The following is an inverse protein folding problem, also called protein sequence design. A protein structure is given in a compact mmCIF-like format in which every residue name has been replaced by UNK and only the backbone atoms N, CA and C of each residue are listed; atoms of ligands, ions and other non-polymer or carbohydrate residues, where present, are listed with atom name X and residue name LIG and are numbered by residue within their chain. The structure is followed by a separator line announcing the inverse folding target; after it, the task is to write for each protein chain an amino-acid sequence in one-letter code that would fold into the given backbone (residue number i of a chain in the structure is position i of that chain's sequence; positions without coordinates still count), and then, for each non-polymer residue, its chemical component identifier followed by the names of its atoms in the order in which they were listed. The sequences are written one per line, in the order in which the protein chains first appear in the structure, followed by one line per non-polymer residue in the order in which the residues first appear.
data_IF_042251061721
#
_entry.id   IF_042251061721
#
_cell.length_a   1.000
_cell.length_b   1.000
_cell.length_c   1.000
_cell.angle_alpha   90.00
_cell.angle_beta   90.00
_cell.angle_gamma   90.00
#
_symmetry.space_group_name_H-M   'P 1'
#
loop_
_entity.id
_entity.type
_entity.pdbx_description
1 polymer ?
#
# COMPACT_ATOMS: atom_id res chain seq x y z
N UNK A 1 7.11 24.11 23.53
CA UNK A 1 8.72 23.69 22.84
C UNK A 1 8.03 22.22 22.25
N UNK A 2 7.70 22.11 21.37
CA UNK A 2 7.19 21.39 20.20
C UNK A 2 7.60 20.33 20.11
N UNK A 3 7.93 19.09 20.38
CA UNK A 3 8.29 17.90 19.55
C UNK A 3 7.88 17.28 18.62
N UNK A 4 8.44 16.72 17.74
CA UNK A 4 7.79 15.80 17.07
C UNK A 4 8.85 14.12 16.95
N UNK A 5 8.18 13.20 17.28
CA UNK A 5 8.90 11.63 17.53
C UNK A 5 8.26 10.88 16.24
N UNK A 6 8.69 10.15 15.54
CA UNK A 6 8.25 9.44 14.73
C UNK A 6 8.84 7.91 14.49
N UNK A 7 8.51 6.84 15.05
CA UNK A 7 9.08 4.97 15.34
C UNK A 7 8.53 4.67 13.99
N UNK A 8 9.85 4.02 12.85
CA UNK A 8 9.20 3.18 12.09
C UNK A 8 10.01 2.08 12.19
N UNK A 9 9.43 0.91 11.93
CA UNK A 9 9.91 -0.53 11.80
C UNK A 9 10.60 -0.58 10.22
N UNK A 10 9.78 -0.13 9.27
CA UNK A 10 10.11 -0.60 7.86
C UNK A 10 10.89 0.74 6.80
N UNK A 11 12.30 0.24 6.84
CA UNK A 11 13.05 1.28 6.31
C UNK A 11 12.71 1.60 4.73
N UNK A 12 11.60 2.08 4.21
CA UNK A 12 11.21 2.11 2.29
C UNK A 12 11.38 3.52 2.19
N UNK A 13 10.59 4.24 3.17
CA UNK A 13 10.57 5.33 2.47
C UNK A 13 11.70 6.65 3.28
N UNK A 14 12.16 6.36 4.55
CA UNK A 14 12.34 6.71 5.07
C UNK A 14 14.06 7.58 4.86
N UNK A 15 14.56 7.78 3.92
CA UNK A 15 15.74 8.53 3.69
C UNK A 15 15.42 10.18 3.39
N UNK A 16 14.32 10.06 3.65
CA UNK A 16 13.97 11.69 3.56
C UNK A 16 12.93 12.35 5.07
N UNK A 17 12.54 11.05 5.59
CA UNK A 17 11.89 11.03 7.03
C UNK A 17 13.51 10.68 7.68
N UNK A 18 14.14 10.49 7.69
CA UNK A 18 15.79 9.80 8.53
C UNK A 18 16.99 11.18 8.44
N UNK A 19 16.38 12.32 7.02
CA UNK A 19 16.95 13.53 6.90
C UNK A 19 15.67 14.35 7.49
N UNK A 20 14.59 14.12 7.95
CA UNK A 20 13.66 14.92 8.97
C UNK A 20 13.64 14.73 9.72
N UNK A 21 14.36 13.02 10.26
CA UNK A 21 14.89 12.76 11.96
C UNK A 21 16.21 13.59 12.21
N UNK A 22 17.32 13.57 11.13
CA UNK A 22 18.70 14.36 11.12
C UNK A 22 18.37 15.57 11.50
N UNK A 23 17.16 16.13 10.77
CA UNK A 23 17.10 18.10 10.55
C UNK A 23 16.84 18.51 11.37
N UNK A 24 15.66 17.79 12.73
CA UNK A 24 15.56 18.39 14.26
C UNK A 24 14.18 18.16 14.23
N UNK A 25 13.09 17.97 14.87
CA UNK A 25 12.54 18.94 15.79
C UNK A 25 11.60 19.56 15.22
N UNK A 26 10.40 19.11 14.60
CA UNK A 26 9.36 20.24 14.01
C UNK A 26 8.45 19.88 15.05
N UNK A 27 7.74 21.64 15.06
CA UNK A 27 5.82 21.46 15.62
C UNK A 27 6.25 20.68 17.10
N UNK A 28 4.85 20.26 17.25
CA UNK A 28 4.50 19.94 18.49
C UNK A 28 4.27 17.91 18.97
N UNK A 29 5.41 17.88 17.97
CA UNK A 29 4.85 16.05 18.04
C UNK A 29 6.41 15.32 18.74
N UNK A 30 6.51 14.24 18.87
CA UNK A 30 7.35 13.19 19.37
C UNK A 30 7.21 11.76 18.71
N UNK A 31 8.39 11.36 18.20
CA UNK A 31 8.25 10.44 17.06
C UNK A 31 8.79 8.79 17.93
N UNK A 32 8.31 7.58 18.52
CA UNK A 32 8.75 7.13 19.61
C UNK A 32 9.00 5.76 18.36
N UNK A 33 10.19 5.24 18.97
CA UNK A 33 10.39 3.56 18.16
C UNK A 33 11.16 3.02 18.85
N UNK A 34 9.84 1.77 18.73
CA UNK A 34 9.95 0.92 19.69
C UNK A 34 11.02 -0.56 19.65
N UNK A 35 11.63 -0.71 19.07
CA UNK A 35 12.93 -1.32 18.81
C UNK A 35 13.74 -1.33 20.08
N UNK A 36 13.62 -1.91 21.18
CA UNK A 36 13.93 -2.11 22.35
C UNK A 36 13.47 -1.60 23.36
N UNK A 37 13.46 -2.34 24.76
CA UNK A 37 12.82 -1.81 26.08
C UNK A 37 13.10 -0.37 26.48
N UNK A 38 14.51 -0.13 26.50
CA UNK A 38 14.88 1.22 26.61
C UNK A 38 14.53 2.62 25.78
N UNK A 39 13.93 2.02 24.74
CA UNK A 39 13.36 3.00 24.34
C UNK A 39 11.73 3.70 24.24
N UNK A 40 11.46 2.35 24.39
CA UNK A 40 10.42 1.88 24.97
C UNK A 40 9.79 3.15 26.60
N UNK A 41 10.36 2.67 27.47
CA UNK A 41 10.52 3.08 28.70
C UNK A 41 10.62 4.91 28.68
N UNK A 42 11.66 5.18 27.50
CA UNK A 42 11.71 6.51 27.39
C UNK A 42 10.73 7.08 27.20
N UNK A 43 9.78 6.26 25.89
CA UNK A 43 9.06 7.36 25.03
C UNK A 43 7.92 7.11 26.03
N UNK A 44 7.56 6.47 27.32
CA UNK A 44 6.67 6.40 28.20
C UNK A 44 6.65 7.70 28.99
N UNK A 45 8.15 7.89 29.90
CA UNK A 45 8.33 8.94 29.95
C UNK A 45 7.91 9.94 29.63
N UNK A 46 8.33 10.34 28.48
CA UNK A 46 8.66 11.95 27.51
C UNK A 46 6.45 12.08 27.21
N UNK A 47 5.75 11.24 27.07
CA UNK A 47 4.70 11.10 26.95
C UNK A 47 4.29 11.75 28.63
N UNK A 48 4.44 11.31 29.61
CA UNK A 48 4.21 11.41 31.00
C UNK A 48 4.26 13.15 31.11
N UNK A 49 5.43 13.64 31.01
CA UNK A 49 6.12 14.79 30.96
C UNK A 49 5.39 15.51 30.43
N UNK A 50 4.42 15.47 29.04
CA UNK A 50 3.26 15.96 28.45
C UNK A 50 5.18 17.06 27.25
N UNK A 51 6.04 16.26 27.42
CA UNK A 51 6.88 17.12 26.50
C UNK A 51 6.48 17.38 24.70
N UNK A 52 5.28 17.22 24.64
CA UNK A 52 4.97 18.03 22.70
C UNK A 52 3.68 16.48 23.34
N UNK A 53 3.02 16.23 21.51
CA UNK A 53 2.32 15.65 21.30
C UNK A 53 3.42 14.11 20.97
N UNK A 54 2.91 12.63 20.95
CA UNK A 54 3.65 11.99 20.29
C UNK A 54 2.66 11.20 19.32
N UNK A 55 3.74 10.41 18.44
CA UNK A 55 3.34 9.95 17.68
C UNK A 55 3.48 8.43 17.27
N UNK A 56 2.96 7.11 18.10
CA UNK A 56 3.29 6.01 17.78
C UNK A 56 3.00 5.48 16.78
N UNK A 57 3.79 4.24 16.28
CA UNK A 57 4.07 2.95 15.06
C UNK A 57 4.22 2.15 15.12
N UNK A 58 3.27 1.30 14.21
CA UNK A 58 3.44 -0.32 14.69
C UNK A 58 3.81 -1.09 15.78
N UNK A 59 3.49 -1.29 16.70
CA UNK A 59 2.93 -1.55 17.50
C UNK A 59 1.76 -1.49 18.64
N UNK A 60 1.88 -1.97 20.17
CA UNK A 60 0.58 -1.85 20.54
C UNK A 60 0.32 0.13 21.03
N UNK A 61 -1.30 0.12 20.63
CA UNK A 61 -1.42 1.51 21.06
C UNK A 61 -0.64 2.18 22.27
N UNK A 62 0.02 3.36 22.27
CA UNK A 62 0.60 3.65 23.61
C UNK A 62 -0.31 4.89 23.81
N UNK A 63 -0.80 5.43 23.21
CA UNK A 63 -1.11 6.41 23.15
C UNK A 63 -2.35 6.82 23.27
N UNK A 64 -3.39 7.10 24.43
CA UNK A 64 -4.65 6.84 24.79
C UNK A 64 -5.34 7.77 24.99
N UNK A 65 -4.80 8.83 24.24
CA UNK A 65 -6.11 10.29 24.17
C UNK A 65 -5.38 11.42 23.28
N UNK A 66 -6.29 11.81 22.65
CA UNK A 66 -5.57 12.83 21.34
C UNK A 66 -4.67 14.04 21.58
N UNK A 67 -4.98 14.65 23.11
CA UNK A 67 -3.83 15.73 23.85
C UNK A 67 -2.80 15.07 23.80
N UNK A 68 -2.26 13.74 23.62
CA UNK A 68 -1.01 13.06 24.34
C UNK A 68 -0.52 12.97 22.65
N UNK A 69 -1.07 12.51 21.78
CA UNK A 69 -1.14 12.66 20.22
C UNK A 69 -1.72 11.25 19.59
N UNK A 70 -1.04 10.71 18.60
CA UNK A 70 -1.56 9.69 17.44
C UNK A 70 -0.39 8.16 17.74
N UNK A 71 -1.37 7.18 17.47
CA UNK A 71 -1.55 5.94 17.40
C UNK A 71 -0.87 6.09 15.55
N UNK A 72 0.25 5.68 14.55
CA UNK A 72 -0.27 5.34 13.67
C UNK A 72 0.43 3.81 13.36
N UNK A 73 -0.81 3.70 12.20
CA UNK A 73 -0.49 2.02 11.87
C UNK A 73 -0.24 2.24 10.36
N UNK A 74 0.89 1.23 9.96
CA UNK A 74 0.74 1.20 8.63
C UNK A 74 -0.43 0.70 7.95
N UNK A 75 -0.71 -0.70 8.18
CA UNK A 75 -2.00 -1.68 7.87
C UNK A 75 -2.77 -1.54 8.96
N UNK A 76 -4.33 -1.42 8.65
CA UNK A 76 -5.54 -1.51 9.55
C UNK A 76 -5.23 -2.93 10.41
N UNK A 77 -4.82 -4.18 9.79
CA UNK A 77 -4.50 -5.09 10.90
C UNK A 77 -3.53 -5.63 11.31
N UNK A 78 -2.37 -4.32 11.24
CA UNK A 78 -1.48 -4.17 12.56
C UNK A 78 -2.10 -3.90 13.99
N UNK A 79 -3.29 -3.22 13.80
CA UNK A 79 -4.22 -3.25 14.94
C UNK A 79 -5.07 -4.77 15.66
N UNK A 80 -4.11 -5.56 16.17
CA UNK A 80 -4.34 -6.48 17.05
C UNK A 80 -4.68 -6.17 18.51
N UNK A 81 -5.52 -4.87 18.34
CA UNK A 81 -5.90 -4.56 19.54
C UNK A 81 -7.39 -4.98 19.84
N UNK A 82 -7.82 -4.92 21.16
CA UNK A 82 -9.03 -5.12 21.81
C UNK A 82 -9.94 -4.45 20.78
N UNK A 83 -11.17 -4.32 20.24
CA UNK A 83 -12.60 -3.56 19.78
C UNK A 83 -12.25 -2.40 20.58
N UNK A 84 -12.08 -2.17 21.83
CA UNK A 84 -12.27 -0.99 22.89
C UNK A 84 -11.31 -0.10 22.27
N UNK A 85 -10.51 -0.32 21.80
CA UNK A 85 -8.80 0.46 21.27
C UNK A 85 -9.02 1.19 20.37
N UNK A 86 -9.82 0.30 19.21
CA UNK A 86 -10.12 0.52 17.52
C UNK A 86 -11.14 2.06 17.69
N UNK A 87 -11.91 2.51 18.66
CA UNK A 87 -12.47 3.71 18.85
C UNK A 87 -11.82 4.84 19.08
N UNK A 88 -10.54 4.61 19.22
CA UNK A 88 -9.92 5.94 19.91
C UNK A 88 -9.98 6.83 18.55
N UNK A 89 -10.74 7.89 18.92
CA UNK A 89 -9.94 9.42 17.88
C UNK A 89 -8.82 9.40 17.40
N UNK A 90 -7.65 9.00 18.23
CA UNK A 90 -6.19 9.25 18.01
C UNK A 90 -5.75 7.81 17.04
N UNK A 91 -6.18 6.78 16.77
CA UNK A 91 -6.10 6.13 15.80
C UNK A 91 -5.92 6.37 14.34
N UNK A 92 -4.58 6.22 13.50
CA UNK A 92 -4.54 6.55 12.00
C UNK A 92 -4.08 5.39 11.12
N UNK A 93 -4.47 5.52 9.87
CA UNK A 93 -4.21 4.00 9.29
C UNK A 93 -3.31 4.32 8.36
N UNK A 94 -2.14 3.99 7.34
CA UNK A 94 -2.31 4.19 5.86
C UNK A 94 -2.85 3.20 5.22
N UNK A 95 -2.98 2.37 5.16
CA UNK A 95 -3.40 1.04 4.67
C UNK A 95 -4.94 0.50 4.57
N UNK A 96 -5.93 0.82 4.39
CA UNK A 96 -7.48 0.62 5.30
C UNK A 96 -7.65 -0.44 4.93
N UNK A 97 -8.14 -1.71 6.20
CA UNK A 97 -8.95 -2.58 5.78
C UNK A 97 -10.38 -2.21 5.49
N UNK A 98 -11.18 -3.21 4.49
CA UNK A 98 -12.19 -2.91 3.97
C UNK A 98 -13.61 -3.20 4.98
N UNK A 99 -13.20 -3.93 6.40
CA UNK A 99 -13.68 -3.84 7.28
C UNK A 99 -13.96 -2.96 8.78
N UNK A 100 -12.83 -2.25 8.56
CA UNK A 100 -12.39 -0.56 9.66
C UNK A 100 -12.33 0.88 8.99
N UNK A 101 -13.86 0.86 8.94
CA UNK A 101 -14.21 1.84 8.29
C UNK A 101 -14.42 3.41 9.09
N UNK A 102 -14.32 3.12 10.04
CA UNK A 102 -13.89 4.32 11.37
C UNK A 102 -12.65 5.24 11.70
N UNK A 103 -12.15 4.31 10.49
CA UNK A 103 -10.01 4.48 10.72
C UNK A 103 -9.89 5.61 9.53
N UNK A 104 -9.11 6.90 10.44
CA UNK A 104 -8.90 8.27 9.85
C UNK A 104 -7.46 7.53 8.78
N UNK A 105 -7.99 7.68 7.72
CA UNK A 105 -6.45 7.34 6.67
C UNK A 105 -5.70 8.28 6.68
N UNK A 106 -4.58 8.17 7.15
CA UNK A 106 -3.05 8.98 6.33
C UNK A 106 -2.83 8.62 5.23
N UNK A 107 -3.32 9.50 4.04
CA UNK A 107 -2.82 9.37 2.81
C UNK A 107 -1.19 9.74 2.81
N UNK A 108 -0.52 9.01 2.03
CA UNK A 108 0.81 9.01 2.07
C UNK A 108 0.66 9.25 0.36
N UNK A 109 1.40 10.73 -0.10
CA UNK A 109 1.45 10.81 -1.76
C UNK A 109 2.96 10.57 -2.14
N UNK A 110 3.11 10.06 -3.52
CA UNK A 110 4.35 10.02 -4.04
C UNK A 110 5.13 11.32 -3.73
N UNK A 111 6.45 11.75 -3.69
CA UNK A 111 7.00 12.69 -3.29
C UNK A 111 8.76 12.83 -4.48
N UNK A 112 9.29 13.56 -5.14
CA UNK A 112 10.35 13.44 -5.81
C UNK A 112 9.88 12.69 -7.24
N UNK A 113 8.73 12.81 -7.64
CA UNK A 113 8.72 12.18 -8.82
C UNK A 113 9.21 12.97 -10.02
N UNK A 114 10.19 12.06 -10.93
CA UNK A 114 10.87 12.18 -11.97
C UNK A 114 9.84 11.89 -13.14
N UNK A 115 10.11 12.99 -14.44
CA UNK A 115 9.75 13.12 -15.47
C UNK A 115 10.58 12.09 -16.41
N UNK A 116 9.83 10.94 -17.25
CA UNK A 116 10.01 10.10 -17.67
C UNK A 116 9.70 9.66 -19.05
N UNK A 117 10.01 9.09 -20.01
CA UNK A 117 9.59 8.97 -21.09
C UNK A 117 9.55 7.01 -21.01
N UNK A 118 8.69 5.99 -21.72
CA UNK A 118 8.93 4.74 -21.72
C UNK A 118 9.84 4.32 -22.75
N UNK A 119 10.20 2.95 -22.22
CA UNK A 119 11.40 2.84 -23.14
C UNK A 119 10.96 2.36 -24.10
N UNK A 120 11.47 1.74 -25.30
CA UNK A 120 11.28 1.46 -26.58
C UNK A 120 11.03 -0.28 -26.68
N UNK A 121 11.86 -1.10 -25.56
CA UNK A 121 11.11 -2.34 -25.41
C UNK A 121 10.48 -2.11 -24.12
N UNK A 122 8.87 -2.33 -23.68
CA UNK A 122 7.90 -1.94 -22.90
C UNK A 122 7.57 -3.11 -22.34
N UNK A 123 8.59 -3.53 -20.88
CA UNK A 123 8.01 -4.43 -20.37
C UNK A 123 6.83 -4.33 -19.39
N UNK A 124 6.28 -5.08 -18.76
CA UNK A 124 4.96 -5.72 -17.63
C UNK A 124 5.84 -5.81 -16.38
N UNK A 125 6.27 -5.00 -15.56
CA UNK A 125 7.04 -5.18 -14.51
C UNK A 125 5.78 -5.77 -13.11
N UNK A 126 5.90 -6.86 -12.58
CA UNK A 126 5.32 -6.92 -11.54
C UNK A 126 5.83 -7.76 -10.37
N UNK A 127 6.12 -6.82 -9.41
CA UNK A 127 6.93 -7.11 -7.90
C UNK A 127 6.34 -7.53 -7.00
N UNK A 128 5.79 -8.29 -6.55
CA UNK A 128 5.04 -8.89 -5.27
C UNK A 128 5.63 -10.27 -5.04
N UNK A 129 5.50 -10.53 -3.83
CA UNK A 129 5.54 -11.90 -2.85
C UNK A 129 4.44 -12.58 -2.90
N UNK A 130 4.12 -13.61 -2.67
CA UNK A 130 3.33 -14.52 -2.64
C UNK A 130 3.07 -15.47 -1.71
N UNK A 131 2.01 -16.09 -1.20
CA UNK A 131 1.99 -17.20 -0.02
C UNK A 131 0.33 -17.45 -0.16
N UNK A 132 0.56 -18.60 -0.63
CA UNK A 132 -0.68 -19.52 -0.99
C UNK A 132 -0.91 -21.25 0.09
N UNK A 133 -0.34 -20.72 1.22
CA UNK A 133 -0.46 -21.66 2.41
C UNK A 133 -1.68 -21.57 2.99
N UNK A 134 -3.00 -22.34 2.86
CA UNK A 134 -4.49 -22.54 2.82
C UNK A 134 -4.50 -23.63 3.82
N UNK A 135 -5.57 -23.25 4.72
CA UNK A 135 -6.07 -24.65 5.14
C UNK A 135 -7.33 -25.13 4.60
N UNK A 136 -8.21 -26.14 5.08
CA UNK A 136 -9.05 -26.13 3.79
C UNK A 136 -10.23 -25.42 4.10
N UNK A 137 -10.54 -24.66 5.12
CA UNK A 137 -11.89 -23.90 5.45
C UNK A 137 -11.84 -22.37 3.98
N UNK A 138 -10.23 -21.68 4.23
CA UNK A 138 -10.00 -20.98 3.28
C UNK A 138 -9.92 -21.63 1.81
N UNK A 139 -9.26 -22.57 1.43
CA UNK A 139 -9.55 -23.19 0.25
C UNK A 139 -10.92 -23.20 -0.21
N UNK A 140 -12.04 -23.47 0.55
CA UNK A 140 -13.55 -23.85 0.58
C UNK A 140 -14.15 -23.01 0.08
N UNK A 141 -13.91 -21.86 0.74
CA UNK A 141 -13.68 -20.63 0.70
C UNK A 141 -13.51 -19.94 -0.67
N UNK A 142 -12.45 -19.97 -1.24
CA UNK A 142 -11.74 -19.85 -2.15
C UNK A 142 -12.34 -20.24 -3.78
N UNK A 143 -12.67 -21.60 -3.42
CA UNK A 143 -13.02 -22.33 -4.38
C UNK A 143 -14.40 -21.70 -4.74
N UNK A 144 -15.18 -21.22 -3.43
CA UNK A 144 -16.97 -21.31 -3.56
C UNK A 144 -17.14 -19.57 -4.17
N UNK A 145 -15.99 -18.72 -4.18
CA UNK A 145 -16.17 -17.28 -4.77
C UNK A 145 -15.37 -17.36 -5.38
N UNK A 146 -14.47 -17.87 -6.10
CA UNK A 146 -13.32 -17.63 -6.82
C UNK A 146 -14.05 -17.34 -8.26
N UNK A 147 -15.32 -17.31 -9.04
CA UNK A 147 -16.10 -16.74 -10.53
C UNK A 147 -16.41 -15.15 -9.90
N UNK A 148 -16.85 -15.07 -8.89
CA UNK A 148 -17.00 -13.86 -8.80
C UNK A 148 -16.24 -12.69 -8.03
N UNK A 149 -14.84 -13.14 -7.65
CA UNK A 149 -13.78 -12.66 -7.54
C UNK A 149 -13.24 -12.10 -8.78
N UNK A 150 -13.10 -13.19 -9.35
CA UNK A 150 -12.46 -13.33 -10.64
C UNK A 150 -13.12 -12.39 -11.81
N UNK A 151 -14.55 -12.16 -11.28
CA UNK A 151 -15.19 -11.13 -12.48
C UNK A 151 -15.00 -9.88 -12.42
N UNK A 152 -14.74 -9.32 -10.93
CA UNK A 152 -14.47 -8.22 -10.31
C UNK A 152 -13.62 -8.15 -8.43
N UNK A 153 -12.68 -7.92 -8.81
CA UNK A 153 -11.05 -7.99 -8.31
C UNK A 153 -11.73 -7.14 -6.88
N UNK A 154 -12.70 -6.40 -7.16
CA UNK A 154 -12.77 -4.88 -6.26
C UNK A 154 -13.97 -5.64 -5.27
N UNK A 155 -14.32 -6.34 -5.24
CA UNK A 155 -15.38 -7.29 -4.31
C UNK A 155 -14.46 -7.25 -3.32
N UNK A 156 -13.35 -8.20 -2.94
CA UNK A 156 -12.38 -8.40 -1.93
C UNK A 156 -12.20 -6.86 -1.23
N UNK A 157 -12.55 -5.66 -1.58
CA UNK A 157 -12.53 -4.52 -1.07
C UNK A 157 -14.11 -4.11 -0.73
N UNK A 158 -15.38 -4.80 -1.22
CA UNK A 158 -15.98 -4.69 -0.37
C UNK A 158 -16.38 -5.13 1.01
N UNK A 159 -16.59 -4.39 2.17
CA UNK A 159 -17.37 -4.83 3.26
C UNK A 159 -17.92 -5.85 3.37
N UNK A 160 -19.79 -5.37 2.69
CA UNK A 160 -20.83 -6.56 2.78
C UNK A 160 -20.34 -7.93 2.26
N UNK A 161 -19.31 -7.97 1.36
CA UNK A 161 -18.65 -9.42 0.58
C UNK A 161 -18.62 -9.74 1.96
N UNK A 162 -17.59 -9.38 2.90
CA UNK A 162 -16.97 -10.15 4.21
C UNK A 162 -18.11 -10.66 4.96
N UNK A 163 -19.17 -9.70 5.35
CA UNK A 163 -19.75 -9.73 6.71
C UNK A 163 -20.92 -10.61 6.37
N UNK A 164 -21.43 -10.76 5.12
CA UNK A 164 -22.08 -11.87 4.49
C UNK A 164 -21.65 -13.02 4.43
N UNK A 165 -20.88 -13.64 4.26
CA UNK A 165 -19.90 -14.50 4.00
C UNK A 165 -19.39 -15.31 4.84
N UNK A 166 -18.57 -14.43 5.89
CA UNK A 166 -17.98 -14.42 7.32
C UNK A 166 -18.78 -13.69 8.45
N UNK A 167 -19.84 -13.93 8.62
CA UNK A 167 -20.85 -13.69 9.74
C UNK A 167 -20.39 -13.74 11.01
N UNK A 168 -19.92 -15.36 11.09
CA UNK A 168 -19.58 -15.46 12.46
C UNK A 168 -18.17 -15.36 12.41
N UNK A 169 -17.13 -15.43 11.89
CA UNK A 169 -15.99 -14.82 11.97
C UNK A 169 -15.23 -13.54 12.62
N UNK A 170 -14.27 -13.76 13.71
CA UNK A 170 -13.65 -12.48 14.07
C UNK A 170 -13.09 -11.61 13.34
N UNK A 171 -12.99 -10.47 13.14
CA UNK A 171 -12.17 -9.50 12.25
C UNK A 171 -10.42 -10.17 11.96
N UNK A 172 -9.62 -10.76 12.98
CA UNK A 172 -8.51 -11.87 12.80
C UNK A 172 -8.70 -12.81 11.83
N UNK A 173 -10.09 -13.94 11.71
CA UNK A 173 -10.01 -14.55 10.86
C UNK A 173 -10.39 -13.87 9.24
N UNK A 174 -11.38 -13.25 9.37
CA UNK A 174 -11.64 -12.84 8.34
C UNK A 174 -10.67 -11.84 7.56
N UNK A 175 -9.76 -11.21 8.54
CA UNK A 175 -7.99 -10.52 8.04
C UNK A 175 -7.58 -12.30 7.03
N UNK A 176 -7.57 -13.03 8.04
CA UNK A 176 -6.65 -14.44 6.79
C UNK A 176 -7.19 -14.28 6.12
N UNK A 177 -8.65 -15.15 5.38
CA UNK A 177 -9.31 -15.01 4.37
C UNK A 177 -8.85 -14.19 3.62
N UNK A 178 -9.29 -12.98 3.64
CA UNK A 178 -8.64 -11.33 2.66
C UNK A 178 -7.39 -11.15 2.62
N UNK A 179 -6.24 -11.82 3.14
CA UNK A 179 -5.20 -11.51 2.46
C UNK A 179 -4.95 -13.15 1.93
N UNK A 180 -5.67 -14.06 1.96
CA UNK A 180 -5.43 -15.47 1.01
C UNK A 180 -5.79 -15.26 -0.10
N UNK A 181 -7.32 -14.78 0.10
CA UNK A 181 -8.04 -14.65 -1.34
C UNK A 181 -6.86 -13.57 -2.31
N UNK A 182 -6.58 -12.16 -1.16
CA UNK A 182 -5.33 -11.49 -2.29
C UNK A 182 -4.27 -12.30 -3.28
N UNK A 183 -3.83 -12.97 -2.50
CA UNK A 183 -2.89 -13.74 -2.74
C UNK A 183 -3.22 -14.80 -3.78
N UNK A 184 -4.06 -15.20 -3.62
CA UNK A 184 -4.69 -16.60 -5.06
C UNK A 184 -5.20 -15.59 -6.23
N UNK A 185 -5.80 -14.57 -5.61
CA UNK A 185 -6.20 -13.39 -7.27
C UNK A 185 -4.86 -13.26 -7.38
N UNK A 186 -3.63 -12.42 -7.28
CA UNK A 186 -2.39 -12.24 -7.72
C UNK A 186 -1.78 -13.65 -8.55
N UNK A 187 -2.23 -14.86 -7.60
CA UNK A 187 -1.54 -16.04 -8.57
C UNK A 187 -2.01 -16.26 -9.85
N UNK A 188 -3.21 -16.62 -10.01
CA UNK A 188 -4.14 -16.18 -11.05
C UNK A 188 -4.30 -15.21 -12.24
N UNK A 189 -3.76 -13.80 -11.11
CA UNK A 189 -3.12 -12.32 -12.44
C UNK A 189 -1.81 -12.96 -12.76
N UNK A 190 -0.49 -13.10 -12.33
CA UNK A 190 0.25 -14.26 -12.72
C UNK A 190 0.82 -15.21 -13.82
N UNK A 191 -0.34 -15.97 -13.35
CA UNK A 191 -0.56 -17.18 -14.23
C UNK A 191 -1.14 -16.29 -15.79
N UNK A 192 -2.35 -16.06 -15.43
CA UNK A 192 -2.64 -15.05 -16.91
C UNK A 192 -1.89 -14.54 -17.70
N UNK A 193 -1.20 -13.45 -16.92
CA UNK A 193 -0.09 -12.45 -17.48
C UNK A 193 0.70 -12.90 -18.24
N UNK A 194 1.56 -14.09 -17.92
CA UNK A 194 2.71 -14.78 -18.41
C UNK A 194 2.34 -15.39 -19.53
N UNK A 195 0.81 -16.26 -19.38
CA UNK A 195 0.46 -16.89 -20.69
C UNK A 195 0.58 -16.36 -21.77
N UNK A 196 0.29 -15.10 -21.82
CA UNK A 196 -0.38 -14.15 -22.86
C UNK A 196 0.54 -13.33 -23.44
N UNK A 197 1.56 -13.17 -22.41
CA UNK A 197 2.91 -11.79 -22.52
C UNK A 197 4.00 -12.18 -22.69
N UNK A 198 4.31 -13.71 -22.05
CA UNK A 198 5.67 -14.07 -21.83
C UNK A 198 6.87 -13.47 -21.71
N UNK A 199 7.98 -12.96 -23.01
CA UNK A 199 9.01 -12.63 -22.90
C UNK A 199 8.39 -11.09 -22.08
N UNK A 200 7.28 -10.36 -22.48
CA UNK A 200 7.28 -9.30 -22.01
C UNK A 200 6.79 -9.10 -20.32
N UNK A 201 6.56 -10.47 -19.84
CA UNK A 201 6.19 -9.70 -18.69
C UNK A 201 7.57 -10.22 -17.44
N UNK A 202 7.67 -9.61 -16.64
CA UNK A 202 8.74 -10.04 -15.93
C UNK A 202 7.90 -9.68 -14.34
N UNK A 203 8.15 -10.96 -13.43
CA UNK A 203 7.81 -11.23 -12.22
C UNK A 203 8.88 -11.06 -10.97
N UNK A 204 8.82 -10.63 -10.32
CA UNK A 204 10.18 -10.56 -9.35
C UNK A 204 9.43 -10.36 -7.64
N UNK A 205 9.90 -11.37 -7.11
CA UNK A 205 9.78 -11.29 -5.81
C UNK A 205 9.50 -13.19 -5.20
N UNK A 206 10.01 -12.92 -3.44
CA UNK A 206 9.72 -14.19 -3.35
C UNK A 206 9.05 -15.29 -3.27
N UNK A 207 9.46 -16.23 -3.16
CA UNK A 207 8.08 -17.38 -2.82
C UNK A 207 7.64 -17.80 -4.20
N UNK A 208 7.80 -17.18 -5.79
CA UNK A 208 7.17 -17.88 -6.63
C UNK A 208 7.76 -18.74 -6.89
N UNK A 209 9.11 -19.37 -6.97
CA UNK A 209 9.60 -20.39 -7.79
C UNK A 209 8.86 -22.03 -7.11
N UNK A 210 8.32 -21.29 -5.77
CA UNK A 210 7.90 -22.91 -4.71
C UNK A 210 6.15 -22.84 -5.41
N UNK A 211 5.90 -22.51 -6.37
CA UNK A 211 4.48 -22.62 -7.57
C UNK A 211 4.62 -22.96 -8.64
N UNK A 212 6.46 -23.42 -9.08
CA UNK A 212 6.64 -23.65 -10.34
C UNK A 212 6.91 -22.26 -11.58
N UNK A 213 6.88 -21.20 -10.96
CA UNK A 213 6.63 -19.70 -11.42
C UNK A 213 8.33 -19.44 -11.39
N UNK A 214 8.72 -19.13 -12.49
CA UNK A 214 9.87 -17.84 -12.72
C UNK A 214 9.90 -16.72 -11.69
N UNK A 215 10.16 -16.48 -10.92
CA UNK A 215 10.49 -15.22 -11.26
C UNK A 215 12.30 -14.44 -10.60
N UNK A 216 11.98 -13.43 -10.86
CA UNK A 216 13.63 -12.57 -10.39
C UNK A 216 13.44 -12.30 -8.65
N UNK A 217 14.70 -12.60 -8.03
CA UNK A 217 14.70 -12.08 -6.85
C UNK A 217 14.45 -11.09 -6.58
N UNK A 218 13.39 -10.62 -5.59
CA UNK A 218 13.55 -9.38 -4.97
C UNK A 218 14.47 -8.92 -3.79
N UNK A 219 15.13 -8.61 -4.50
CA UNK A 219 16.40 -7.44 -3.77
C UNK A 219 15.27 -6.08 -3.25
N UNK A 220 14.81 -6.00 -1.75
CA UNK A 220 14.46 -5.14 -1.07
C UNK A 220 15.13 -3.81 -1.31
N UNK A 221 16.17 -3.72 -2.10
CA UNK A 221 17.04 -2.31 -2.72
C UNK A 221 16.09 -1.73 -3.38
N UNK A 222 15.57 -0.34 -2.95
CA UNK A 222 14.95 0.58 -3.53
C UNK A 222 15.81 1.25 -4.94
N UNK A 223 16.79 1.17 -4.30
CA UNK A 223 17.60 1.69 -5.81
C UNK A 223 17.12 0.86 -7.08
N UNK A 224 17.22 -0.40 -6.97
CA UNK A 224 17.46 -1.29 -8.21
C UNK A 224 16.23 -1.18 -8.87
N UNK A 225 14.93 -1.40 -7.70
CA UNK A 225 13.47 -1.07 -8.04
C UNK A 225 13.13 0.19 -8.49
N UNK A 226 13.95 1.10 -8.71
CA UNK A 226 13.38 2.23 -8.93
C UNK A 226 14.17 2.21 -10.49
N UNK A 227 14.86 1.35 -11.12
CA UNK A 227 15.76 1.36 -12.57
C UNK A 227 14.89 0.83 -12.92
N UNK A 228 14.10 -0.23 -12.52
CA UNK A 228 13.20 -1.90 -12.88
C UNK A 228 12.29 -1.19 -13.49
N UNK A 229 11.08 -0.08 -12.09
CA UNK A 229 10.22 0.17 -12.55
C UNK A 229 9.86 1.22 -14.10
N UNK A 230 11.37 2.15 -13.89
CA UNK A 230 11.30 3.45 -14.96
C UNK A 230 10.88 3.11 -16.12
N UNK A 231 10.27 4.02 -17.01
CA UNK A 231 9.59 3.64 -18.21
C UNK A 231 9.09 2.25 -18.91
N UNK A 232 8.47 1.46 -18.17
CA UNK A 232 7.75 0.11 -17.93
C UNK A 232 6.40 -0.07 -17.56
N UNK A 233 5.65 -0.31 -18.00
CA UNK A 233 4.59 -0.74 -17.50
C UNK A 233 4.64 -1.47 -15.82
N UNK A 234 4.02 -0.86 -14.90
CA UNK A 234 3.99 -1.26 -13.66
C UNK A 234 2.88 -1.93 -12.87
N UNK A 235 2.11 -3.26 -12.85
CA UNK A 235 1.29 -3.98 -12.73
C UNK A 235 1.48 -3.66 -10.78
N UNK A 236 0.29 -3.18 -10.22
CA UNK A 236 0.44 -3.17 -9.21
C UNK A 236 -1.42 -3.62 -8.49
N UNK A 237 -1.41 -4.79 -7.90
CA UNK A 237 -2.64 -5.69 -7.31
C UNK A 237 -3.05 -4.88 -5.52
N UNK A 238 -2.29 -3.71 -5.40
CA UNK A 238 -2.57 -3.56 -4.30
C UNK A 238 -1.79 -4.14 -2.88
N UNK A 239 -2.23 -3.85 -1.45
CA UNK A 239 -1.50 -4.35 -0.61
C UNK A 239 -2.44 -5.77 -0.14
N UNK A 240 -1.27 -7.22 0.44
CA UNK A 240 -2.44 -8.14 0.96
C UNK A 240 -3.17 -8.06 2.49
N UNK A 241 -3.11 -6.39 2.45
CA UNK A 241 -3.75 -6.03 4.13
C UNK A 241 -4.60 -5.44 4.03
N UNK A 242 -5.19 -4.66 2.82
CA UNK A 242 -5.90 -3.73 2.86
C UNK A 242 -5.99 -3.05 1.17
N UNK A 243 -6.82 -1.73 1.11
CA UNK A 243 -7.08 -1.40 0.35
C UNK A 243 -6.92 0.17 0.00
N UNK A 244 -5.38 0.33 -0.84
CA UNK A 244 -5.53 2.08 -0.85
C UNK A 244 -4.92 2.30 -2.01
N UNK A 245 -5.35 2.60 -2.97
CA UNK A 245 -4.45 3.26 -4.66
C UNK A 245 -3.06 4.38 -3.98
N UNK A 246 -2.90 4.34 -2.97
CA UNK A 246 -2.00 5.04 -2.89
C UNK A 246 -1.36 4.60 -1.47
N UNK A 247 -0.14 3.59 -1.70
CA UNK A 247 0.37 2.99 -1.06
C UNK A 247 1.98 2.78 -1.22
N UNK A 248 3.15 2.35 -0.28
CA UNK A 248 4.20 2.44 -0.63
C UNK A 248 4.91 2.19 -1.75
N UNK A 249 4.07 0.87 -2.67
CA UNK A 249 4.47 0.14 -3.76
C UNK A 249 3.92 1.27 -4.98
N UNK A 250 2.72 1.37 -4.96
CA UNK A 250 2.33 2.49 -5.74
C UNK A 250 2.81 4.01 -6.30
N UNK A 251 3.42 4.12 -4.81
CA UNK A 251 4.14 5.52 -4.84
C UNK A 251 5.51 5.13 -5.46
N UNK A 252 6.21 4.33 -4.92
CA UNK A 252 7.69 3.71 -5.34
C UNK A 252 7.53 3.88 -7.04
N UNK A 253 6.33 2.87 -7.38
CA UNK A 253 6.62 2.93 -8.66
C UNK A 253 6.07 4.23 -9.78
N UNK A 254 5.11 5.16 -8.91
CA UNK A 254 4.94 6.57 -9.42
C UNK A 254 6.34 7.71 -9.34
N UNK A 255 6.99 7.29 -8.08
CA UNK A 255 8.39 8.24 -7.89
C UNK A 255 9.38 7.58 -9.28
N UNK A 256 9.90 6.37 -9.31
CA UNK A 256 10.76 5.87 -10.15
C UNK A 256 9.91 6.01 -11.45
N UNK A 257 9.09 6.64 -12.27
CA UNK A 257 8.44 7.08 -13.30
C UNK A 257 8.45 5.82 -14.58
N UNK A 258 7.16 4.85 -13.63
CA UNK A 258 6.59 3.65 -14.54
C UNK A 258 5.40 4.21 -14.57
N UNK A 259 4.49 3.59 -15.58
CA UNK A 259 3.40 3.61 -15.82
C UNK A 259 2.51 2.26 -15.10
N UNK A 260 2.12 3.23 -13.97
CA UNK A 260 1.15 2.06 -12.90
C UNK A 260 -0.30 1.73 -13.97
N UNK A 261 -0.36 0.34 -13.53
CA UNK A 261 -1.57 -0.39 -14.22
C UNK A 261 -1.95 -0.88 -13.59
N UNK A 262 -3.25 -0.28 -11.86
CA UNK A 262 -3.41 -0.86 -11.17
C UNK A 262 -5.02 -1.60 -11.13
N UNK A 263 -4.72 -2.46 -9.78
CA UNK A 263 -6.05 -3.07 -9.16
C UNK A 263 -7.14 -1.79 -8.67
N UNK A 264 -8.27 -1.72 -9.07
CA UNK A 264 -9.07 -0.67 -8.46
C UNK A 264 -9.44 -1.13 -7.22
N UNK A 265 -9.39 0.05 -6.62
CA UNK A 265 -9.36 0.29 -5.06
C UNK A 265 -10.33 1.11 -4.64
N UNK A 266 -10.86 1.70 -3.21
CA UNK A 266 -11.93 1.95 -2.91
C UNK A 266 -11.98 3.70 -3.13
N UNK A 267 -10.77 3.54 -2.72
CA UNK A 267 -10.20 5.71 -3.01
C UNK A 267 -9.66 5.88 -4.48
N UNK A 268 -9.98 4.76 -5.33
CA UNK A 268 -9.34 4.85 -6.64
C UNK A 268 -9.45 6.20 -7.60
N UNK A 269 -11.06 6.38 -7.01
CA UNK A 269 -12.04 7.35 -7.94
C UNK A 269 -11.52 8.52 -7.39
N UNK A 270 -11.09 8.91 -6.09
CA UNK A 270 -10.01 9.98 -5.67
C UNK A 270 -8.86 10.84 -6.36
N UNK A 271 -7.92 9.60 -6.21
CA UNK A 271 -6.55 10.01 -5.99
C UNK A 271 -6.33 9.70 -8.02
N UNK A 272 -7.10 8.89 -8.61
CA UNK A 272 -6.61 9.06 -10.15
C UNK A 272 -7.71 9.58 -11.09
N UNK A 273 -9.04 10.02 -10.59
CA UNK A 273 -9.54 11.37 -11.33
C UNK A 273 -9.91 10.76 -12.97
N UNK A 274 -9.67 11.89 -14.30
CA UNK A 274 -9.61 11.45 -15.01
C UNK A 274 -8.89 10.23 -15.51
N UNK A 275 -7.97 9.55 -14.66
CA UNK A 275 -6.86 8.47 -15.84
C UNK A 275 -7.34 7.54 -14.68
N UNK A 276 -8.62 7.19 -13.98
CA UNK A 276 -8.88 6.03 -13.66
C UNK A 276 -9.63 4.80 -15.25
N UNK A 277 -10.01 5.31 -16.36
CA UNK A 277 -10.36 4.69 -17.09
C UNK A 277 -8.91 4.00 -18.41
N UNK A 278 -8.34 4.52 -17.90
CA UNK A 278 -6.48 4.05 -18.00
C UNK A 278 -5.96 3.51 -17.59
N UNK A 279 -6.06 3.65 -16.74
CA UNK A 279 -4.91 3.19 -15.11
C UNK A 279 -5.86 2.10 -14.65
N UNK A 280 -6.89 1.61 -14.40
CA UNK A 280 -7.47 1.06 -13.57
C UNK A 280 -8.19 -0.27 -13.87
N UNK A 281 -8.09 -1.53 -13.66
CA UNK A 281 -8.93 -2.96 -13.57
C UNK A 281 -9.67 -3.26 -12.64
N UNK A 282 -10.53 -3.92 -12.88
CA UNK A 282 -11.44 -4.77 -11.98
C UNK A 282 -11.61 -6.29 -12.55
N UNK A 283 -10.82 -6.31 -13.48
CA UNK A 283 -11.24 -8.13 -13.94
C UNK A 283 -10.19 -8.05 -14.70
N UNK A 284 -9.82 -9.56 -15.47
CA UNK A 284 -8.93 -9.83 -16.72
C UNK A 284 -9.14 -9.43 -17.95
N UNK A 285 -10.63 -8.92 -18.41
CA UNK A 285 -10.72 -8.11 -19.70
C UNK A 285 -10.32 -6.92 -19.49
N UNK A 286 -10.69 -6.05 -18.68
CA UNK A 286 -10.14 -4.82 -18.30
C UNK A 286 -8.52 -4.57 -18.38
N UNK A 287 -7.94 -5.53 -17.53
CA UNK A 287 -6.53 -5.52 -17.32
C UNK A 287 -5.53 -5.90 -18.80
N UNK A 288 -6.33 -6.83 -19.54
CA UNK A 288 -5.77 -7.34 -20.88
C UNK A 288 -6.25 -6.07 -21.88
N UNK A 289 -7.43 -5.61 -22.00
CA UNK A 289 -7.51 -4.37 -22.54
C UNK A 289 -6.62 -2.71 -22.79
N UNK A 290 -6.26 -2.64 -20.66
CA UNK A 290 -5.22 -1.70 -20.80
C UNK A 290 -3.47 -1.64 -21.11
N UNK A 291 -3.72 -3.14 -20.71
CA UNK A 291 -1.93 -3.03 -21.01
C UNK A 291 -1.75 -3.86 -22.76
N UNK A 292 -2.87 -4.11 -23.83
CA UNK A 292 -2.59 -4.18 -25.11
C UNK A 292 -2.74 -2.67 -25.30
N UNK A 293 -3.35 -1.90 -25.40
CA UNK A 293 -3.77 -0.38 -25.30
C UNK A 293 -2.42 0.23 -25.11
N UNK A 294 -1.84 -0.31 -24.00
CA UNK A 294 -0.63 0.79 -23.96
C UNK A 294 1.04 0.19 -24.17
N UNK A 295 0.89 -0.99 -24.84
CA UNK A 295 2.27 -1.54 -25.17
C UNK A 295 2.42 -1.52 -26.72
N UNK A 296 1.27 -1.18 -27.30
CA UNK A 296 0.31 -1.14 -28.76
C UNK A 296 0.89 0.61 -29.54
N UNK A 297 0.60 1.03 -27.97
CA UNK A 297 0.44 2.38 -28.65
C UNK A 297 1.68 3.27 -27.66
N UNK A 298 2.86 3.36 -28.07
CA UNK A 298 3.98 4.34 -27.47
C UNK A 298 3.59 5.54 -27.06
N UNK A 299 2.87 6.54 -28.10
CA UNK A 299 2.41 7.54 -27.76
C UNK A 299 1.86 8.23 -26.76
N UNK A 300 0.11 7.14 -26.73
CA UNK A 300 -0.26 7.15 -25.64
C UNK A 300 0.21 7.11 -24.55
N UNK A 301 1.07 5.89 -24.63
CA UNK A 301 1.83 5.69 -23.23
C UNK A 301 2.83 6.59 -22.27
N UNK A 302 3.40 7.59 -23.36
CA UNK A 302 3.82 8.50 -23.19
C UNK A 302 3.19 9.79 -22.58
N UNK A 303 2.29 9.87 -22.89
CA UNK A 303 0.93 11.12 -23.00
C UNK A 303 0.44 10.42 -21.49
N UNK A 304 0.25 9.42 -21.38
CA UNK A 304 -0.45 9.03 -19.49
C UNK A 304 0.55 9.10 -18.62
N UNK A 305 2.12 8.91 -18.63
CA UNK A 305 2.94 8.96 -18.21
C UNK A 305 3.74 10.57 -17.55
N UNK A 306 3.46 11.38 -18.69
CA UNK A 306 3.41 12.61 -18.19
C UNK A 306 2.07 13.24 -17.59
N UNK A 307 0.70 12.54 -18.04
CA UNK A 307 -0.38 13.07 -17.27
C UNK A 307 -0.48 12.92 -15.42
N UNK A 308 0.28 11.48 -15.03
CA UNK A 308 0.83 11.15 -14.23
C UNK A 308 1.62 11.66 -13.20
N UNK A 309 2.88 12.38 -13.61
CA UNK A 309 3.69 13.22 -13.63
C UNK A 309 3.48 14.33 -13.13
N UNK A 310 2.11 14.95 -14.17
CA UNK A 310 1.73 16.48 -13.63
C UNK A 310 0.98 16.59 -12.65
N UNK A 311 0.06 15.32 -12.69
CA UNK A 311 -1.03 15.22 -11.29
C UNK A 311 -0.50 15.26 -10.36
N UNK A 312 0.52 13.84 -10.12
CA UNK A 312 1.36 14.38 -8.79
C UNK A 312 2.37 15.37 -8.27
N UNK A 313 2.79 15.47 -9.07
CA UNK A 313 4.08 16.39 -8.96
C UNK A 313 3.31 17.95 -8.43
N UNK A 314 1.67 18.21 -8.99
CA UNK A 314 1.22 19.05 -7.89
C UNK A 314 0.73 19.27 -6.45
N UNK A 315 0.78 17.38 -6.61
CA UNK A 315 -0.41 17.28 -5.70
C UNK A 315 1.13 16.38 -4.41
N UNK A 316 2.56 16.06 -5.16
CA UNK A 316 3.19 16.30 -4.42
C UNK A 316 3.68 17.40 -2.79
N UNK A 317 2.77 16.76 -1.94
CA UNK A 317 3.02 17.32 -0.37
C UNK A 317 4.05 16.64 0.54
N UNK A 318 5.35 17.50 0.85
CA UNK A 318 6.47 16.55 1.55
C UNK A 318 5.72 16.06 2.55
N UNK A 319 6.49 15.08 3.00
CA UNK A 319 5.91 14.40 4.47
C UNK A 319 5.81 15.22 5.60
N UNK A 320 6.16 16.39 5.70
CA UNK A 320 6.18 17.34 6.82
C UNK A 320 4.75 17.71 6.17
N UNK A 321 4.57 18.36 5.24
CA UNK A 321 3.34 18.99 4.80
C UNK A 321 1.95 18.25 5.38
N UNK A 322 2.24 17.25 4.96
CA UNK A 322 0.99 16.18 5.38
C UNK A 322 1.00 15.95 6.44
N UNK A 323 1.98 15.70 8.11
CA UNK A 323 1.83 15.45 8.90
C UNK A 323 1.33 16.69 9.61
N UNK A 324 1.84 18.36 9.51
CA UNK A 324 1.20 19.63 9.40
C UNK A 324 -0.28 19.75 9.26
N UNK A 325 -0.77 19.09 7.93
CA UNK A 325 -1.92 19.11 7.60
C UNK A 325 -3.23 17.87 8.57
N UNK A 326 -2.46 16.88 8.64
CA UNK A 326 -2.89 15.91 9.51
C UNK A 326 -3.09 16.62 10.96
N UNK A 327 -2.24 16.61 11.62
CA UNK A 327 -1.61 17.30 13.33
C UNK A 327 -1.78 18.55 13.62
N UNK A 328 -2.27 19.67 12.69
CA UNK A 328 -2.35 21.32 13.05
C UNK A 328 -3.73 21.04 13.36
N UNK A 329 -4.70 20.36 13.03
CA UNK A 329 -6.14 20.12 13.11
C UNK A 329 -6.38 19.41 14.82
#
# INVERSE_FOLDING_TARGET
MNLIYFAFKYRYRFKDLNNFLKSRIYGNYILLNFSGPFKYYLSKILILLKIGRAISCDGQPMIRNKSQGYNFFIRGTDLNIPTNLLDLDNNIVAIKHPLLENNKIFQIYPINIKKTKMNDDIKIIFMSSIKLETNEEESLFWETHKEKILSNFAILDDKYFWQNNLANKNLFQINRFYRISKSLLRFEIVTYLKKIYDKKFVLIGEDWRKYWIDSLESNFDTKKNKIIYKGNICLDTGSLEGSSSLYPRANQIIESGGLIVQSYAFDASEHWKDLKQDLLFKNFDELRNIIDKLINNLELSNILLDKIYKHFKNSSISMEETLNRYFSK
#
